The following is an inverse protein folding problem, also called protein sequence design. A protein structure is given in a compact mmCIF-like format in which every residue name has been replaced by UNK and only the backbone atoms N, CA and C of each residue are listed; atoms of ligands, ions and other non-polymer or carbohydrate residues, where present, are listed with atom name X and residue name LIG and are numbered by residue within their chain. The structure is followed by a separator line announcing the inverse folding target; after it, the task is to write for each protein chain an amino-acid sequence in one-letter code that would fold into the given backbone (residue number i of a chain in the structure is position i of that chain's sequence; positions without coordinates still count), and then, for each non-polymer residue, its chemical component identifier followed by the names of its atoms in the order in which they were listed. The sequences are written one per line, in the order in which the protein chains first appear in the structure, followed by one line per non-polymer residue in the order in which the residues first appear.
data_IF_664451846183
#
_entry.id   IF_664451846183
#
_cell.length_a   1.000
_cell.length_b   1.000
_cell.length_c   1.000
_cell.angle_alpha   90.00
_cell.angle_beta   90.00
_cell.angle_gamma   90.00
#
_symmetry.space_group_name_H-M   'P 1'
#
loop_
_entity.id
_entity.type
_entity.pdbx_description
1 polymer ?
#
# COMPACT_ATOMS: atom_id res chain seq x y z
N UNK A 1 -11.31 24.23 12.18
CA UNK A 1 -10.78 24.12 13.78
C UNK A 1 -9.60 24.15 14.03
N UNK A 2 -8.53 25.07 15.24
CA UNK A 2 -7.17 24.41 15.23
C UNK A 2 -6.80 23.32 15.72
N UNK A 3 -5.81 22.55 15.28
CA UNK A 3 -5.06 21.57 15.80
C UNK A 3 -5.05 21.82 17.60
N UNK A 4 -5.38 20.53 17.95
CA UNK A 4 -4.96 20.97 19.59
C UNK A 4 -3.29 20.67 19.43
N UNK A 5 -2.89 21.66 20.32
CA UNK A 5 -1.33 21.98 20.53
C UNK A 5 -0.71 20.56 21.03
N UNK A 6 -1.18 19.84 21.71
CA UNK A 6 -0.51 18.53 22.39
C UNK A 6 -0.21 17.42 20.92
N UNK A 7 -1.71 17.45 20.73
CA UNK A 7 -1.48 16.57 19.37
C UNK A 7 -0.91 17.10 18.32
N UNK A 8 -0.09 18.45 17.95
CA UNK A 8 0.73 18.72 16.99
C UNK A 8 2.00 18.65 17.29
N UNK A 9 2.41 18.72 18.64
CA UNK A 9 3.56 18.61 19.03
C UNK A 9 4.22 17.04 19.03
N UNK A 10 2.94 15.89 19.25
CA UNK A 10 3.20 14.40 19.09
C UNK A 10 3.31 14.35 17.14
N UNK A 11 2.63 14.89 17.03
CA UNK A 11 2.84 14.41 15.04
C UNK A 11 4.25 15.22 14.47
N UNK A 12 4.70 16.30 15.02
CA UNK A 12 5.97 16.49 14.84
C UNK A 12 7.12 16.11 15.22
N UNK A 13 7.07 15.46 16.63
CA UNK A 13 7.68 14.40 16.96
C UNK A 13 8.11 13.14 16.27
N UNK A 14 7.23 12.52 15.74
CA UNK A 14 6.73 11.28 15.05
C UNK A 14 7.08 11.88 13.81
N UNK A 15 6.90 12.62 12.62
CA UNK A 15 7.46 13.30 11.49
C UNK A 15 8.87 13.29 11.84
N UNK A 16 9.51 14.23 12.78
CA UNK A 16 10.83 14.18 12.88
C UNK A 16 11.33 12.75 13.15
N UNK A 17 11.16 11.69 14.04
CA UNK A 17 12.38 10.32 14.33
C UNK A 17 12.09 10.00 12.71
N UNK A 18 10.63 10.04 12.37
CA UNK A 18 9.90 8.67 11.14
C UNK A 18 10.70 9.28 9.88
N UNK A 19 11.58 10.83 10.28
CA UNK A 19 11.87 10.66 8.39
C UNK A 19 13.21 9.89 7.74
N UNK A 20 13.80 9.28 8.24
CA UNK A 20 14.37 8.98 7.28
C UNK A 20 14.24 7.38 6.88
N UNK A 21 13.42 6.63 8.02
CA UNK A 21 12.36 5.62 7.86
C UNK A 21 11.67 5.78 6.75
N UNK A 22 10.75 6.77 6.25
CA UNK A 22 10.03 7.08 5.55
C UNK A 22 10.17 7.73 4.44
N UNK A 23 11.24 8.36 3.99
CA UNK A 23 12.52 8.62 2.78
C UNK A 23 12.16 7.50 2.24
N UNK A 24 13.05 6.33 2.77
CA UNK A 24 13.29 5.08 2.38
C UNK A 24 12.07 4.15 1.50
N UNK A 25 11.27 4.34 2.75
CA UNK A 25 9.64 3.13 2.38
C UNK A 25 9.15 4.25 1.01
N UNK A 26 9.13 5.53 0.60
CA UNK A 26 8.75 6.27 0.03
C UNK A 26 9.97 5.84 -1.03
N UNK A 27 10.52 5.54 -1.63
CA UNK A 27 11.86 5.71 -2.49
C UNK A 27 11.46 4.03 -2.83
N UNK A 28 11.46 3.25 -1.97
CA UNK A 28 10.70 1.83 -2.49
C UNK A 28 9.46 2.19 -3.11
N UNK A 29 8.93 2.58 -2.68
CA UNK A 29 6.95 2.91 -3.79
C UNK A 29 7.69 2.98 -4.93
N UNK A 30 8.15 4.20 -5.14
CA UNK A 30 8.77 4.59 -6.57
C UNK A 30 9.19 3.81 -7.21
N UNK A 31 10.57 3.06 -6.80
CA UNK A 31 10.73 2.03 -7.37
C UNK A 31 9.97 0.75 -7.78
N UNK A 32 8.77 0.48 -6.85
CA UNK A 32 7.93 -0.69 -7.35
C UNK A 32 7.29 -0.06 -8.41
N UNK A 33 6.95 1.00 -8.17
CA UNK A 33 5.77 1.51 -9.93
C UNK A 33 6.49 1.51 -10.69
N UNK A 34 7.91 2.02 -11.06
CA UNK A 34 8.60 1.58 -12.44
C UNK A 34 8.95 0.38 -12.29
N UNK A 35 8.91 -0.49 -11.51
CA UNK A 35 9.26 -1.92 -11.49
C UNK A 35 8.26 -2.65 -12.37
N UNK A 36 6.95 -2.00 -12.16
CA UNK A 36 5.59 -2.61 -12.37
C UNK A 36 5.22 -4.12 -11.71
N UNK A 37 3.88 -4.48 -11.76
CA UNK A 37 3.40 -5.76 -10.92
C UNK A 37 4.25 -7.10 -11.24
N UNK A 38 4.46 -7.69 -9.83
CA UNK A 38 5.20 -8.56 -10.11
C UNK A 38 4.59 -10.10 -10.95
N UNK A 39 3.75 -10.29 -10.82
CA UNK A 39 2.62 -11.36 -11.07
C UNK A 39 3.02 -12.60 -11.42
N UNK A 40 4.19 -12.61 -12.86
CA UNK A 40 4.46 -13.19 -13.25
C UNK A 40 5.75 -14.48 -12.56
N UNK A 41 5.65 -14.09 -11.67
CA UNK A 41 6.57 -14.95 -10.88
C UNK A 41 5.27 -15.49 -9.45
N UNK A 42 4.45 -15.51 -9.52
CA UNK A 42 3.90 -15.97 -8.33
C UNK A 42 3.55 -17.42 -9.07
N UNK A 43 3.39 -18.31 -7.88
CA UNK A 43 2.43 -19.56 -8.76
C UNK A 43 0.96 -19.30 -8.93
N UNK A 44 0.58 -20.32 -9.59
CA UNK A 44 -0.86 -20.17 -9.77
C UNK A 44 -1.93 -20.52 -8.62
N UNK A 45 -1.42 -20.93 -7.87
CA UNK A 45 -2.41 -20.92 -6.21
C UNK A 45 -2.39 -19.29 -5.93
N UNK A 46 -1.09 -18.94 -5.90
CA UNK A 46 -1.49 -17.34 -5.26
C UNK A 46 -1.88 -16.46 -5.81
N UNK A 47 -1.71 -16.61 -7.50
CA UNK A 47 -2.63 -15.83 -8.42
C UNK A 47 -4.36 -16.44 -8.16
N UNK A 48 -4.39 -17.95 -8.16
CA UNK A 48 -5.81 -17.74 -8.33
C UNK A 48 -6.50 -17.34 -6.90
N UNK A 49 -5.90 -17.49 -5.59
CA UNK A 49 -5.92 -16.83 -4.26
C UNK A 49 -6.54 -15.54 -4.43
N UNK A 50 -5.76 -14.64 -4.85
CA UNK A 50 -5.48 -13.29 -4.97
C UNK A 50 -6.71 -12.67 -5.86
N UNK A 51 -7.33 -13.92 -6.94
CA UNK A 51 -8.68 -13.67 -7.99
C UNK A 51 -10.20 -13.88 -7.47
N UNK A 52 -9.36 -15.03 -6.42
CA UNK A 52 -10.84 -15.93 -6.00
C UNK A 52 -12.04 -14.40 -5.36
N UNK A 53 -11.79 -13.81 -4.67
CA UNK A 53 -13.06 -12.82 -4.34
C UNK A 53 -13.06 -11.39 -5.23
N UNK A 54 -12.43 -10.99 -6.41
CA UNK A 54 -12.70 -10.22 -6.91
C UNK A 54 -14.29 -10.26 -8.10
N UNK A 55 -14.22 -9.32 -7.95
CA UNK A 55 -15.65 -9.24 -8.99
C UNK A 55 -15.61 -9.32 -10.51
N UNK A 56 -16.61 -9.41 -11.61
CA UNK A 56 -16.10 -9.71 -12.68
C UNK A 56 -15.23 -8.75 -13.32
N UNK A 57 -15.56 -7.44 -13.25
CA UNK A 57 -14.24 -6.55 -13.91
C UNK A 57 -13.30 -6.16 -12.95
N UNK A 58 -12.98 -6.61 -12.01
CA UNK A 58 -11.89 -6.83 -11.31
C UNK A 58 -10.47 -8.04 -11.68
N UNK A 59 -11.49 -8.91 -11.91
CA UNK A 59 -10.74 -10.24 -12.47
C UNK A 59 -10.59 -9.88 -14.23
N UNK A 60 -11.77 -9.30 -14.93
CA UNK A 60 -10.89 -8.94 -16.01
C UNK A 60 -9.82 -7.92 -15.89
N UNK A 61 -9.85 -7.09 -15.33
CA UNK A 61 -8.56 -5.76 -15.24
C UNK A 61 -6.85 -7.27 -14.64
N UNK A 62 -7.18 -8.00 -13.83
CA UNK A 62 -6.30 -9.09 -13.29
C UNK A 62 -5.81 -9.77 -14.00
N UNK A 63 -6.76 -10.41 -14.99
CA UNK A 63 -5.95 -11.30 -16.58
C UNK A 63 -5.20 -10.05 -17.28
N UNK A 64 -4.87 -8.68 -17.73
CA UNK A 64 -4.64 -8.27 -18.41
C UNK A 64 -3.16 -7.85 -17.98
N UNK A 65 -2.92 -6.94 -19.37
CA UNK A 65 -1.48 -6.88 -18.98
C UNK A 65 -0.74 -6.27 -17.89
N UNK A 66 -1.05 -4.55 -17.44
CA UNK A 66 -0.60 -4.18 -16.07
C UNK A 66 -1.98 -3.55 -15.55
N UNK A 67 -2.25 -3.75 -14.45
CA UNK A 67 -3.59 -3.24 -13.74
C UNK A 67 -2.77 -3.24 -12.14
N UNK A 68 -2.41 -1.78 -11.44
CA UNK A 68 -1.48 -2.06 -10.32
C UNK A 68 -2.51 -2.53 -9.40
N UNK A 69 -2.13 -2.96 -8.26
CA UNK A 69 -2.97 -3.03 -7.15
C UNK A 69 -2.69 -2.00 -5.96
N UNK A 70 -3.97 -1.49 -5.46
CA UNK A 70 -3.32 -0.42 -4.35
C UNK A 70 -3.67 -0.58 -2.83
N UNK A 71 -2.89 -1.06 -2.44
CA UNK A 71 -3.15 -1.06 -0.81
C UNK A 71 -3.04 -0.06 0.25
N UNK A 72 -4.26 0.17 0.33
CA UNK A 72 -4.61 1.17 1.66
C UNK A 72 -4.20 0.50 3.30
N UNK A 73 -2.95 0.57 3.77
CA UNK A 73 -2.50 0.70 5.03
C UNK A 73 -3.39 1.55 5.77
N UNK A 74 -4.26 0.89 6.17
CA UNK A 74 -5.14 1.96 7.70
C UNK A 74 -4.07 2.16 8.92
N UNK A 75 -3.46 3.01 9.68
CA UNK A 75 -3.63 2.60 10.98
C UNK A 75 -4.89 2.38 11.79
N UNK A 76 -5.88 2.59 11.18
CA UNK A 76 -7.09 2.21 12.44
C UNK A 76 -7.13 0.57 12.02
N UNK A 77 -6.74 -0.21 13.08
CA UNK A 77 -6.75 -1.32 13.77
C UNK A 77 -7.84 -1.23 14.45
N UNK A 78 -8.89 -0.87 14.24
CA UNK A 78 -10.05 -1.41 15.77
C UNK A 78 -9.91 -2.73 15.82
N UNK A 79 -8.50 -3.21 16.41
CA UNK A 79 -8.34 -4.32 16.95
C UNK A 79 -8.80 -4.52 18.46
N UNK A 80 -9.93 -5.75 18.39
CA UNK A 80 -10.52 -6.76 18.68
C UNK A 80 -9.36 -7.00 20.08
#
# INVERSE_FOLDING_TARGET
MSLHPKIHAITERIRQRSAPSRAAYLAGIDAALREGPFRSRLSCGNLAHAFAACGPTDKGRLRGDATPNLGIITAYNDML
#
